data_IF_821717700975
#
_entry.id   IF_821717700975
#
_cell.length_a   1.000
_cell.length_b   1.000
_cell.length_c   1.000
_cell.angle_alpha   90.00
_cell.angle_beta   90.00
_cell.angle_gamma   90.00
#
_symmetry.space_group_name_H-M   'P 1'
#
loop_
_entity.id
_entity.type
_entity.pdbx_description
1 polymer ?
#
# COMPACT_ATOMS: atom_id res chain seq x y z
N UNK A 1 -24.53 2.65 -10.28
CA UNK A 1 -23.83 3.75 -11.38
C UNK A 1 -22.63 3.07 -12.67
N UNK A 2 -22.42 2.81 -13.34
CA UNK A 2 -20.93 2.96 -14.15
C UNK A 2 -20.11 3.06 -13.26
N UNK A 3 -18.84 2.65 -13.42
CA UNK A 3 -17.34 2.72 -12.55
C UNK A 3 -16.93 3.79 -13.53
N UNK A 4 -17.19 4.13 -14.77
CA UNK A 4 -16.66 5.32 -15.74
C UNK A 4 -17.65 6.39 -15.42
N UNK A 5 -18.76 6.65 -15.04
CA UNK A 5 -19.03 7.41 -15.09
C UNK A 5 -19.45 8.12 -13.92
N UNK A 6 -19.35 7.37 -12.74
CA UNK A 6 -18.75 7.49 -11.23
C UNK A 6 -17.18 8.59 -11.26
N UNK A 7 -16.21 7.86 -12.26
CA UNK A 7 -14.72 8.65 -12.58
C UNK A 7 -14.90 10.40 -13.36
N UNK A 8 -15.43 9.89 -13.99
CA UNK A 8 -16.22 11.39 -14.82
C UNK A 8 -16.73 12.02 -13.62
N UNK A 9 -17.87 11.57 -13.27
CA UNK A 9 -18.79 12.84 -12.47
C UNK A 9 -17.63 13.47 -11.17
N UNK A 10 -16.96 12.58 -10.15
CA UNK A 10 -15.97 12.75 -8.83
C UNK A 10 -14.38 13.19 -9.89
N UNK A 11 -14.41 13.55 -10.45
CA UNK A 11 -12.76 13.55 -10.89
C UNK A 11 -12.27 14.21 -9.97
N UNK A 12 -12.25 15.31 -9.32
CA UNK A 12 -11.42 15.20 -8.20
C UNK A 12 -11.14 14.26 -7.01
N UNK A 13 -12.18 13.72 -6.59
CA UNK A 13 -11.84 12.91 -5.74
C UNK A 13 -10.88 11.60 -6.03
N UNK A 14 -11.06 11.37 -7.53
CA UNK A 14 -10.77 10.41 -8.60
C UNK A 14 -9.06 10.86 -8.57
N UNK A 15 -8.85 12.07 -8.86
CA UNK A 15 -7.30 12.51 -8.57
C UNK A 15 -6.66 12.64 -7.66
N UNK A 16 -7.35 12.80 -6.24
CA UNK A 16 -6.58 12.64 -5.06
C UNK A 16 -6.47 11.18 -4.66
N UNK A 17 -7.81 10.05 -5.08
CA UNK A 17 -6.95 8.86 -4.94
C UNK A 17 -5.70 8.78 -5.71
N UNK A 18 -5.99 8.76 -6.54
CA UNK A 18 -4.70 8.38 -7.64
C UNK A 18 -2.81 8.97 -7.37
N UNK A 19 -3.21 10.28 -6.69
CA UNK A 19 -2.10 10.84 -6.04
C UNK A 19 -1.89 10.05 -4.52
N UNK A 20 -2.71 9.53 -3.74
CA UNK A 20 -2.57 8.97 -3.03
C UNK A 20 -1.23 7.73 -3.00
N UNK A 21 -1.92 6.98 -3.87
CA UNK A 21 -1.97 6.26 -4.61
C UNK A 21 0.21 5.97 -5.22
N UNK A 22 -0.23 7.13 -5.86
CA UNK A 22 1.38 7.55 -6.83
C UNK A 22 2.39 8.03 -5.27
N UNK A 23 1.82 8.52 -4.51
CA UNK A 23 2.56 9.01 -3.31
C UNK A 23 3.06 7.03 -2.56
N UNK A 24 2.70 6.54 -2.37
CA UNK A 24 2.43 4.95 -1.84
C UNK A 24 3.15 4.45 -2.54
N UNK A 25 3.34 4.16 -3.57
CA UNK A 25 4.11 3.68 -4.54
C UNK A 25 5.61 4.23 -4.20
N UNK A 26 5.66 5.67 -4.64
CA UNK A 26 6.84 6.68 -4.54
C UNK A 26 7.53 6.43 -3.10
N UNK A 27 6.89 6.12 -1.99
CA UNK A 27 7.99 5.99 -0.98
C UNK A 27 8.08 4.43 -0.62
N UNK A 28 7.46 3.69 -1.36
CA UNK A 28 7.86 1.97 -1.32
C UNK A 28 8.78 2.07 -2.08
N UNK A 29 8.83 2.42 -3.37
CA UNK A 29 10.19 2.45 -4.27
C UNK A 29 11.45 3.03 -3.16
N UNK A 30 11.21 4.16 -2.80
CA UNK A 30 12.92 4.62 -2.15
C UNK A 30 13.17 4.04 -0.44
N UNK A 31 11.88 3.18 -0.03
CA UNK A 31 12.03 2.35 0.92
C UNK A 31 12.84 1.55 0.47
N UNK A 32 12.67 0.07 -0.63
CA UNK A 32 12.59 -0.80 -1.09
C UNK A 32 14.44 -0.31 -1.19
N UNK A 33 14.99 0.11 -1.94
CA UNK A 33 16.47 1.33 -2.13
C UNK A 33 17.01 1.21 -1.24
N UNK A 34 16.59 1.72 -0.01
CA UNK A 34 17.24 2.44 1.16
C UNK A 34 16.98 1.61 2.32
N UNK A 35 18.34 0.36 2.38
CA UNK A 35 18.31 -0.61 3.42
C UNK A 35 18.78 -0.14 4.97
N UNK A 36 19.44 0.95 4.96
CA UNK A 36 19.72 1.81 5.67
C UNK A 36 19.00 2.01 6.78
N UNK A 37 17.40 2.18 6.60
CA UNK A 37 16.39 2.75 7.19
C UNK A 37 15.94 1.13 8.27
N UNK A 38 16.14 0.74 7.83
CA UNK A 38 15.88 -0.69 8.70
C UNK A 38 16.59 -0.95 9.84
N UNK A 39 18.59 -0.54 9.62
CA UNK A 39 19.30 -1.09 9.76
C UNK A 39 19.37 0.13 11.36
N UNK A 40 19.18 1.27 10.83
CA UNK A 40 19.30 2.31 11.87
C UNK A 40 18.68 2.20 13.05
N UNK A 41 16.79 2.08 12.52
CA UNK A 41 16.32 1.93 13.31
C UNK A 41 16.56 0.58 14.48
N UNK A 42 16.77 -0.56 13.96
CA UNK A 42 17.11 -1.71 14.94
C UNK A 42 18.71 -0.77 15.84
N UNK A 43 19.66 -0.11 15.03
CA UNK A 43 20.96 -0.01 15.72
C UNK A 43 20.15 1.29 17.02
N UNK A 44 19.07 2.22 16.62
CA UNK A 44 18.14 2.91 18.08
C UNK A 44 17.75 2.22 19.45
N UNK A 45 16.89 1.04 18.89
CA UNK A 45 16.26 0.23 19.25
C UNK A 45 17.34 -0.31 20.57
N UNK A 46 18.33 -1.05 19.97
CA UNK A 46 19.46 -1.77 21.08
C UNK A 46 19.83 -0.79 21.99
N UNK A 47 20.32 0.79 21.14
CA UNK A 47 21.10 1.80 22.39
C UNK A 47 20.01 1.96 23.34
N UNK A 48 18.80 2.42 22.77
CA UNK A 48 17.84 2.86 23.89
C UNK A 48 17.37 1.69 24.90
N UNK A 49 17.77 0.46 24.44
CA UNK A 49 17.41 -0.83 25.51
C UNK A 49 18.85 -0.53 26.75
N UNK A 50 19.53 -0.72 26.10
CA UNK A 50 21.31 -0.24 26.82
C UNK A 50 21.01 0.85 27.57
N UNK A 51 20.74 1.85 27.09
CA UNK A 51 20.48 2.99 28.53
C UNK A 51 19.62 3.03 29.27
N UNK A 52 18.50 2.51 29.18
CA UNK A 52 17.44 2.01 30.18
C UNK A 52 17.83 1.08 31.11
N UNK A 53 18.84 0.59 30.49
CA UNK A 53 18.94 -0.55 31.63
C UNK A 53 20.03 0.16 32.26
N UNK A 54 21.13 1.40 31.78
CA UNK A 54 22.08 1.35 32.69
C UNK A 54 21.43 2.96 33.47
N UNK A 55 20.69 3.24 33.10
CA UNK A 55 20.12 4.42 33.91
C UNK A 55 18.94 3.65 35.46
N UNK A 56 19.10 2.30 34.89
CA UNK A 56 18.17 1.87 36.28
C UNK A 56 18.97 1.57 37.76
N UNK A 57 19.97 1.42 37.01
CA UNK A 57 21.76 1.55 37.72
C UNK A 57 21.57 2.42 38.59
N UNK A 58 21.98 3.62 37.79
CA UNK A 58 22.31 5.15 38.37
C UNK A 58 21.30 6.17 38.75
N UNK A 59 21.22 6.36 39.72
CA UNK A 59 20.08 7.64 40.04
C UNK A 59 20.49 9.11 39.49
N UNK A 60 20.31 9.14 38.34
CA UNK A 60 20.19 10.63 37.80
C UNK A 60 19.42 10.51 36.61
N UNK A 61 18.38 11.01 37.06
CA UNK A 61 17.71 11.41 36.63
C UNK A 61 16.73 12.90 35.98
N UNK A 62 18.20 13.71 35.57
CA UNK A 62 18.03 14.89 35.46
C UNK A 62 18.92 14.70 33.76
N UNK A 63 18.19 14.99 32.81
CA UNK A 63 19.13 14.87 31.67
C UNK A 63 18.54 14.16 30.02
N UNK A 64 17.48 13.83 30.36
CA UNK A 64 16.59 12.83 29.15
C UNK A 64 15.66 14.11 28.69
N UNK A 65 16.37 15.24 27.53
CA UNK A 65 15.70 16.25 26.88
C UNK A 65 14.89 15.21 26.18
N UNK A 66 13.52 15.65 26.14
CA UNK A 66 12.57 14.31 26.03
C UNK A 66 12.66 14.04 24.53
N UNK A 67 11.07 13.06 24.86
CA UNK A 67 10.89 11.52 24.02
C UNK A 67 11.48 10.74 23.36
N UNK A 68 11.74 9.64 24.83
CA UNK A 68 12.17 8.43 24.27
C UNK A 68 10.82 7.85 23.65
N UNK A 69 11.00 6.93 22.58
CA UNK A 69 10.04 6.43 21.97
C UNK A 69 9.35 5.36 22.66
N UNK A 70 8.14 5.24 22.94
CA UNK A 70 7.24 4.02 23.39
C UNK A 70 7.44 2.95 23.42
N UNK A 71 7.60 1.88 24.01
CA UNK A 71 8.10 0.10 23.24
C UNK A 71 7.18 0.21 22.00
N UNK A 72 5.69 0.42 22.25
CA UNK A 72 4.76 -0.10 21.70
C UNK A 72 4.60 0.18 20.32
N UNK A 73 5.09 1.52 20.26
CA UNK A 73 5.33 2.62 18.91
C UNK A 73 6.42 1.84 18.48
N UNK A 74 7.39 1.85 18.71
CA UNK A 74 8.95 1.53 18.50
C UNK A 74 8.45 -0.34 17.84
N UNK A 75 8.04 -0.63 18.27
CA UNK A 75 7.50 -2.36 18.11
C UNK A 75 6.55 -1.81 16.50
N UNK A 76 5.41 -1.54 16.52
CA UNK A 76 4.73 -1.14 14.96
C UNK A 76 5.66 -0.68 14.13
N UNK A 77 6.28 0.60 14.24
CA UNK A 77 7.56 0.86 13.65
C UNK A 77 8.29 -0.12 12.98
N UNK A 78 8.99 -1.28 13.68
CA UNK A 78 10.08 -2.24 13.30
C UNK A 78 9.15 -3.31 12.52
N UNK A 79 7.27 -3.34 12.60
CA UNK A 79 6.56 -4.57 11.89
C UNK A 79 6.69 -3.82 10.74
N UNK A 80 6.21 -2.06 10.45
CA UNK A 80 6.33 -1.10 9.58
C UNK A 80 7.55 -1.36 8.52
N UNK A 81 8.63 -1.14 8.83
CA UNK A 81 10.12 -1.33 8.09
C UNK A 81 10.16 -2.26 8.08
N UNK A 82 9.84 -4.03 8.45
CA UNK A 82 10.07 -4.90 8.16
C UNK A 82 9.13 -5.52 6.58
N UNK A 83 8.19 -4.76 6.29
CA UNK A 83 7.51 -5.08 5.26
C UNK A 83 8.20 -4.62 3.78
N UNK A 84 8.51 -5.21 2.71
CA UNK A 84 8.72 -4.43 1.67
C UNK A 84 8.39 -3.58 1.15
N UNK A 85 6.84 -3.05 1.27
CA UNK A 85 6.01 -1.97 0.65
C UNK A 85 5.02 -1.46 1.54
N UNK A 86 5.80 -0.85 2.74
CA UNK A 86 4.47 -0.45 3.94
C UNK A 86 3.47 0.21 3.90
N UNK A 87 4.01 1.83 3.18
CA UNK A 87 2.68 1.96 2.95
C UNK A 87 1.18 1.63 1.88
N UNK A 88 1.97 0.88 1.14
CA UNK A 88 1.08 -0.16 0.19
C UNK A 88 0.05 -0.74 1.03
N UNK A 89 1.20 -1.81 1.84
CA UNK A 89 0.38 -2.75 2.90
C UNK A 89 -0.26 -2.04 3.85
N UNK A 90 -0.54 -1.14 4.55
CA UNK A 90 -1.19 0.12 5.56
C UNK A 90 -2.21 0.85 4.39
N UNK A 91 -2.42 1.15 2.97
CA UNK A 91 -3.46 1.22 2.38
C UNK A 91 -4.40 -0.15 1.78
N UNK A 92 -3.89 -1.17 1.77
CA UNK A 92 -5.02 -2.62 1.53
C UNK A 92 -5.29 -3.08 2.62
N UNK A 93 -4.48 -2.82 4.12
CA UNK A 93 -5.48 -3.22 5.19
C UNK A 93 -6.54 -1.73 5.03
N UNK A 94 -6.61 -0.60 4.78
CA UNK A 94 -7.11 -0.10 4.94
C UNK A 94 -8.80 -0.12 4.03
N UNK A 95 -8.09 -0.54 2.91
CA UNK A 95 -9.20 -0.75 1.69
C UNK A 95 -9.92 -2.10 2.11
N UNK A 96 -9.18 -3.01 2.75
CA UNK A 96 -9.87 -4.19 3.30
C UNK A 96 -11.19 -3.95 4.26
N UNK A 97 -10.52 -2.81 5.14
CA UNK A 97 -11.47 -2.25 6.51
C UNK A 97 -12.50 -1.91 6.28
N UNK A 98 -12.40 -1.05 4.96
CA UNK A 98 -13.25 -0.13 4.45
C UNK A 98 -14.55 -0.91 3.90
N UNK A 99 -14.06 -1.66 3.16
CA UNK A 99 -15.29 -2.64 2.53
C UNK A 99 -15.70 -3.80 3.57
N UNK A 100 -15.04 -4.09 4.49
CA UNK A 100 -15.82 -5.05 5.52
C UNK A 100 -16.71 -3.99 5.97
N UNK A 101 -16.45 -2.91 6.60
CA UNK A 101 -17.29 -1.64 7.39
C UNK A 101 -18.37 -1.45 6.24
N UNK A 102 -18.56 -1.44 5.25
CA UNK A 102 -19.25 -1.08 3.97
C UNK A 102 -20.29 -1.94 3.91
N UNK A 103 -19.63 -3.36 3.70
CA UNK A 103 -20.15 -4.72 3.82
C UNK A 103 -21.49 -5.24 5.35
N UNK A 104 -21.17 -4.42 6.42
CA UNK A 104 -22.15 -4.48 7.28
C UNK A 104 -23.08 -3.35 6.95
N UNK A 105 -22.94 -2.31 6.80
CA UNK A 105 -23.88 -0.80 6.32
C UNK A 105 -24.87 -1.11 4.87
N UNK A 106 -24.44 -1.90 4.45
CA UNK A 106 -25.16 -1.48 2.47
C UNK A 106 -25.30 -3.46 2.24
N UNK A 107 -25.22 -4.18 1.08
CA UNK A 107 -25.12 -5.54 0.30
C UNK A 107 -23.48 -5.68 0.34
N UNK A 108 -22.85 -6.63 0.64
CA UNK A 108 -22.15 -7.16 0.70
C UNK A 108 -21.50 -7.21 -0.39
N UNK A 109 -22.14 -7.91 -1.39
CA UNK A 109 -22.02 -8.54 -3.12
C UNK A 109 -21.65 -7.11 -3.34
N UNK A 110 -22.95 -5.93 -3.75
CA UNK A 110 -23.13 -4.76 -4.79
C UNK A 110 -22.18 -3.78 -4.04
N UNK A 111 -21.34 -3.66 -2.69
CA UNK A 111 -20.58 -2.86 -2.45
C UNK A 111 -18.48 -3.62 -2.77
N UNK A 112 -18.79 -4.96 -2.80
CA UNK A 112 -17.34 -5.58 -3.33
C UNK A 112 -17.17 -5.15 -5.07
N UNK A 113 -18.83 -5.60 -5.65
CA UNK A 113 -18.86 -5.12 -7.25
C UNK A 113 -18.30 -3.48 -7.40
N UNK A 114 -19.15 -2.37 -6.15
CA UNK A 114 -18.31 -0.84 -7.02
C UNK A 114 -17.37 -0.77 -6.89
N UNK A 115 -16.52 -1.38 -5.87
CA UNK A 115 -14.92 -1.16 -5.08
C UNK A 115 -14.32 -1.75 -6.38
N UNK A 116 -14.66 -2.73 -7.05
CA UNK A 116 -13.64 -3.68 -7.79
C UNK A 116 -13.69 -3.20 -9.49
N UNK A 117 -14.91 -2.59 -9.92
CA UNK A 117 -15.37 -2.31 -11.38
C UNK A 117 -14.51 -0.68 -11.36
N UNK A 118 -14.72 -0.17 -9.68
CA UNK A 118 -14.14 1.26 -10.09
C UNK A 118 -12.34 1.22 -9.86
N UNK A 119 -11.63 0.28 -9.40
CA UNK A 119 -10.36 0.04 -9.83
C UNK A 119 -10.01 -0.35 -11.03
N UNK A 120 -10.93 -1.76 -11.75
CA UNK A 120 -10.72 -1.64 -12.72
C UNK A 120 -10.53 -0.83 -14.00
N UNK A 121 -11.43 -0.10 -13.63
CA UNK A 121 -11.89 1.02 -14.41
C UNK A 121 -10.79 1.91 -14.70
N UNK A 122 -9.78 2.48 -13.01
CA UNK A 122 -9.10 3.25 -13.18
C UNK A 122 -7.39 2.55 -13.64
N UNK A 123 -7.37 1.11 -13.70
CA UNK A 123 -6.74 0.18 -14.02
C UNK A 123 -6.32 0.57 -15.46
N UNK A 124 -7.56 0.40 -16.38
CA UNK A 124 -7.77 0.01 -17.89
C UNK A 124 -7.25 1.61 -18.15
N UNK A 125 -7.82 2.96 -18.01
CA UNK A 125 -7.97 4.27 -18.66
C UNK A 125 -6.03 4.90 -17.89
N UNK A 126 -5.74 3.89 -17.06
CA UNK A 126 -4.44 4.18 -16.40
C UNK A 126 -3.44 3.40 -17.64
N UNK A 127 -3.53 2.32 -18.20
CA UNK A 127 -3.38 1.37 -18.63
C UNK A 127 -3.25 2.07 -20.58
N UNK A 128 -4.30 2.73 -20.68
CA UNK A 128 -4.79 3.36 -22.33
C UNK A 128 -4.04 4.48 -22.38
N UNK A 129 -3.73 5.45 -21.06
CA UNK A 129 -2.86 6.69 -20.73
C UNK A 129 -1.82 6.25 -20.80
N UNK A 130 -1.19 4.93 -20.29
CA UNK A 130 0.58 4.91 -20.39
C UNK A 130 0.69 4.75 -22.16
N UNK A 131 0.12 3.54 -22.72
CA UNK A 131 0.05 3.68 -24.34
C UNK A 131 0.34 4.53 -24.88
N UNK A 132 -0.36 5.21 -24.59
CA UNK A 132 -0.57 6.74 -25.65
C UNK A 132 0.80 7.84 -25.19
N UNK A 133 1.04 7.72 -24.06
CA UNK A 133 1.85 8.85 -23.24
C UNK A 133 3.33 8.04 -23.67
N UNK A 134 3.53 6.90 -24.19
CA UNK A 134 5.03 6.22 -23.91
C UNK A 134 5.08 6.23 -25.73
N UNK A 135 4.04 6.75 -26.37
CA UNK A 135 4.06 6.99 -28.00
C UNK A 135 5.03 8.43 -28.35
N UNK A 136 4.86 9.33 -27.34
CA UNK A 136 5.41 11.13 -27.46
C UNK A 136 6.65 11.21 -26.27
N UNK A 137 7.41 11.39 -27.46
CA UNK A 137 8.32 12.35 -26.62
C UNK A 137 8.63 13.35 -25.52
N UNK A 138 8.98 13.38 -24.39
CA UNK A 138 9.10 14.25 -23.24
C UNK A 138 9.45 14.73 -22.00
N UNK A 139 9.91 15.18 -21.37
CA UNK A 139 10.44 14.82 -19.85
C UNK A 139 9.15 15.10 -18.76
N UNK A 140 7.94 15.62 -19.45
CA UNK A 140 7.01 16.01 -18.20
C UNK A 140 5.71 14.27 -18.80
N UNK A 141 5.78 14.27 -20.10
CA UNK A 141 5.06 12.90 -20.39
C UNK A 141 5.72 11.71 -19.88
N UNK A 142 7.22 11.53 -19.67
CA UNK A 142 7.65 10.38 -19.13
C UNK A 142 6.90 10.64 -17.51
N UNK A 143 7.27 11.71 -16.90
CA UNK A 143 6.34 11.50 -15.49
C UNK A 143 5.01 11.69 -15.71
N UNK A 144 4.45 11.29 -16.36
CA UNK A 144 2.79 11.60 -16.35
C UNK A 144 3.10 9.76 -16.30
N UNK A 145 3.79 9.52 -17.43
CA UNK A 145 3.48 7.89 -17.45
C UNK A 145 3.93 7.10 -16.71
N UNK A 146 4.91 7.28 -15.88
CA UNK A 146 5.23 6.99 -14.49
C UNK A 146 4.06 7.40 -13.53
N UNK A 147 3.89 8.37 -12.85
CA UNK A 147 2.16 8.48 -12.57
C UNK A 147 1.24 7.73 -12.66
N UNK A 148 0.51 7.12 -14.05
CA UNK A 148 -0.31 6.47 -14.45
C UNK A 148 0.34 5.32 -14.03
N UNK A 149 1.59 4.69 -14.13
CA UNK A 149 2.08 3.05 -13.89
C UNK A 149 2.09 3.05 -12.35
N UNK A 150 1.96 3.56 -11.86
CA UNK A 150 2.54 3.97 -9.63
C UNK A 150 0.99 3.02 -10.23
N UNK A 151 0.01 4.52 -10.46
CA UNK A 151 -1.35 4.35 -9.99
C UNK A 151 -2.30 2.82 -10.80
N UNK A 152 -2.03 2.48 -11.74
CA UNK A 152 -2.05 1.30 -12.50
C UNK A 152 -1.96 0.34 -11.58
N UNK A 153 -0.53 0.12 -10.89
CA UNK A 153 -0.30 -0.81 -10.43
C UNK A 153 -0.63 -1.05 -8.57
N UNK A 154 -0.95 0.45 -8.57
CA UNK A 154 -1.28 0.55 -7.07
C UNK A 154 -2.45 0.08 -6.91
N UNK A 155 -3.65 0.64 -7.91
CA UNK A 155 -5.44 -0.07 -8.33
C UNK A 155 -5.21 -1.76 -8.21
N UNK A 156 -4.47 -1.88 -9.03
CA UNK A 156 -4.11 -3.20 -9.38
C UNK A 156 -4.39 -4.25 -7.78
N UNK A 157 -2.95 -3.76 -7.54
CA UNK A 157 -2.83 -4.33 -5.90
C UNK A 157 -4.25 -4.47 -4.79
N UNK A 158 -4.60 -2.97 -4.85
CA UNK A 158 -5.78 -3.09 -4.01
C UNK A 158 -6.79 -4.18 -4.67
N UNK A 159 -7.25 -4.12 -5.82
CA UNK A 159 -8.23 -5.05 -6.40
C UNK A 159 -7.93 -6.54 -5.77
N UNK A 160 -6.47 -6.90 -6.19
CA UNK A 160 -6.44 -8.39 -5.64
C UNK A 160 -6.95 -7.98 -4.60
N UNK A 161 -6.25 -7.67 -3.42
CA UNK A 161 -6.78 -7.86 -1.81
C UNK A 161 -8.10 -7.30 -1.64
N UNK A 162 -8.82 -7.15 -2.34
CA UNK A 162 -10.45 -6.65 -2.03
C UNK A 162 -11.02 -7.23 -2.82
N UNK A 163 -10.68 -8.19 -3.97
CA UNK A 163 -11.47 -9.06 -4.60
C UNK A 163 -11.79 -10.42 -3.94
N UNK A 164 -10.58 -10.94 -3.18
CA UNK A 164 -10.59 -11.48 -2.38
C UNK A 164 -11.12 -11.89 -0.68
N UNK A 165 -11.35 -10.79 -0.29
CA UNK A 165 -12.56 -10.59 0.60
C UNK A 165 -14.19 -11.36 -0.06
N UNK A 166 -13.92 -10.60 -1.42
CA UNK A 166 -15.80 -11.76 -1.26
C UNK A 166 -15.99 -12.81 -1.26
N UNK A 167 -14.75 -14.14 -0.78
CA UNK A 167 -14.77 -15.09 -0.46
C UNK A 167 -14.86 -14.90 0.93
N UNK A 168 -13.86 -14.46 1.59
CA UNK A 168 -13.45 -13.90 2.82
C UNK A 168 -14.46 -13.14 3.85
N UNK A 169 -15.69 -12.61 3.38
CA UNK A 169 -16.99 -12.76 4.17
C UNK A 169 -17.80 -14.25 4.61
N UNK A 170 -16.70 -15.13 3.83
CA UNK A 170 -17.29 -16.36 4.48
C UNK A 170 -15.96 -16.95 5.36
N UNK A 171 -14.67 -16.59 5.85
CA UNK A 171 -13.92 -17.06 6.43
C UNK A 171 -12.28 -16.63 6.44
N UNK A 172 -11.11 -16.82 7.66
CA UNK A 172 -9.87 -15.88 7.67
C UNK A 172 -8.58 -15.39 7.10
N UNK A 173 -7.79 -14.97 7.00
CA UNK A 173 -6.80 -14.25 6.06
C UNK A 173 -5.68 -14.92 6.26
N UNK A 174 -4.88 -15.35 4.95
CA UNK A 174 -3.06 -15.49 5.23
C UNK A 174 -2.62 -14.61 4.19
N UNK A 175 -1.50 -14.38 4.32
CA UNK A 175 -0.68 -12.96 3.21
C UNK A 175 -0.15 -12.88 2.50
N UNK A 176 0.19 -12.19 1.44
CA UNK A 176 1.72 -11.57 0.91
C UNK A 176 0.94 -10.57 0.02
N UNK A 177 1.87 -9.35 -0.32
CA UNK A 177 1.55 -8.16 -1.53
C UNK A 177 1.08 -7.96 -2.38
N UNK A 178 1.10 -9.13 -3.41
CA UNK A 178 -0.05 -10.03 -4.19
C UNK A 178 -0.73 -10.70 -4.01
N UNK A 179 -1.46 -11.49 -2.98
CA UNK A 179 -1.79 -12.66 -2.44
C UNK A 179 -2.08 -13.46 -3.60
N UNK A 180 -2.29 -13.26 -4.94
CA UNK A 180 -3.09 -14.07 -5.87
C UNK A 180 -1.18 -14.94 -6.80
N UNK A 181 0.22 -13.55 -6.91
CA UNK A 181 1.30 -14.25 -8.01
C UNK A 181 1.31 -15.63 -7.35
N UNK A 182 1.63 -15.96 -6.32
CA UNK A 182 2.02 -17.97 -6.48
C UNK A 182 0.56 -18.71 -6.08
N UNK A 183 -0.29 -18.32 -6.42
CA UNK A 183 -0.97 -19.33 -6.49
C UNK A 183 -1.05 -20.33 -8.45
N UNK A 184 -1.87 -21.47 -8.14
CA UNK A 184 -1.83 -22.57 -9.47
C UNK A 184 -2.97 -21.69 -10.23
N UNK A 185 -3.72 -20.99 -9.89
CA UNK A 185 -4.85 -20.06 -10.64
C UNK A 185 -4.16 -19.33 -11.27
N UNK A 186 -2.89 -18.96 -11.31
CA UNK A 186 -1.86 -17.54 -11.83
C UNK A 186 -1.76 -18.29 -13.26
N UNK A 187 -1.75 -17.43 -14.30
CA UNK A 187 -1.50 -18.35 -15.74
C UNK A 187 -0.23 -17.96 -15.72
N UNK A 188 0.52 -19.64 -16.30
CA UNK A 188 2.02 -19.61 -16.67
C UNK A 188 2.48 -18.10 -17.39
N UNK A 189 2.28 -17.78 -17.93
CA UNK A 189 2.27 -16.68 -18.98
C UNK A 189 2.33 -15.91 -18.24
N UNK A 190 1.75 -15.22 -16.78
CA UNK A 190 1.95 -14.35 -16.56
C UNK A 190 3.02 -14.06 -14.83
N UNK A 191 3.63 -15.51 -14.74
CA UNK A 191 4.78 -15.95 -13.90
C UNK A 191 5.72 -15.64 -14.42
N UNK A 192 6.16 -15.86 -15.81
CA UNK A 192 7.39 -16.02 -16.86
C UNK A 192 7.25 -14.60 -17.06
N UNK A 193 6.74 -13.73 -17.14
CA UNK A 193 6.49 -12.32 -17.53
C UNK A 193 6.57 -11.52 -16.52
N UNK A 194 6.87 -12.07 -15.09
CA UNK A 194 7.14 -11.32 -13.70
C UNK A 194 8.30 -12.25 -13.13
N UNK A 195 8.98 -12.83 -13.57
CA UNK A 195 10.54 -13.84 -13.07
C UNK A 195 11.64 -13.35 -13.62
#
# INVERSE_FOLDING_TARGET
MPAIQHLEKQQAITKQFAEILHFTLSFDDLKMTSPAIQNDFSYYRRTLNRRRMEDTSAAVAELSDGVDLPDDVANRMSLFYANPTPMLNTLSGAAEKLLQEWALFRNPSLTLDNMTNCFSAMASVCGSSVTILNTRPGSRVKRLSCFCLRVMVGVIILYDHVHLLGPLLSRPPLMYSTKHFNEDSTPKATKELLS
#
